data_IF_314624400122
#
_entry.id   IF_314624400122
#
_cell.length_a   1.000
_cell.length_b   1.000
_cell.length_c   1.000
_cell.angle_alpha   90.00
_cell.angle_beta   90.00
_cell.angle_gamma   90.00
#
_symmetry.space_group_name_H-M   'P 1'
#
loop_
_entity.id
_entity.type
_entity.pdbx_description
1 polymer ?
#
# COMPACT_ATOMS: atom_id res chain seq x y z
N UNK A 1 23.58 -16.41 17.79
CA UNK A 1 23.32 -16.57 19.42
C UNK A 1 21.91 -17.67 19.24
N UNK A 2 22.87 -18.17 20.07
CA UNK A 2 21.42 -19.29 20.81
C UNK A 2 20.56 -18.93 21.58
N UNK A 3 18.93 -19.22 21.71
CA UNK A 3 18.31 -18.38 22.41
C UNK A 3 19.09 -19.13 24.40
N UNK A 4 19.31 -19.77 24.73
CA UNK A 4 20.91 -19.63 25.94
C UNK A 4 21.57 -19.14 26.02
N UNK A 5 22.63 -18.73 25.36
CA UNK A 5 23.96 -17.19 25.08
C UNK A 5 22.77 -16.41 25.48
N UNK A 6 21.35 -15.68 24.87
CA UNK A 6 20.77 -14.61 24.74
C UNK A 6 20.63 -14.39 26.60
N UNK A 7 19.94 -15.63 26.88
CA UNK A 7 19.66 -15.38 28.58
C UNK A 7 20.53 -15.38 29.14
N UNK A 8 21.70 -15.40 29.11
CA UNK A 8 23.23 -15.66 29.79
C UNK A 8 23.92 -14.06 29.86
N UNK A 9 24.00 -13.33 28.46
CA UNK A 9 24.36 -12.28 28.18
C UNK A 9 23.15 -11.45 28.75
N UNK A 10 21.98 -11.48 28.60
CA UNK A 10 21.08 -10.35 29.81
C UNK A 10 20.58 -10.50 31.13
N UNK A 11 21.73 -11.57 31.87
CA UNK A 11 22.24 -11.58 33.35
C UNK A 11 23.09 -11.16 33.41
N UNK A 12 24.37 -11.29 32.96
CA UNK A 12 25.51 -10.35 32.88
C UNK A 12 25.38 -9.23 32.80
N UNK A 13 24.50 -8.22 31.74
CA UNK A 13 24.21 -6.79 31.81
C UNK A 13 23.82 -6.76 33.46
N UNK A 14 23.03 -7.87 34.23
CA UNK A 14 22.36 -6.97 35.61
C UNK A 14 23.58 -6.87 36.80
N UNK A 15 24.57 -7.40 36.55
CA UNK A 15 26.15 -7.01 37.11
C UNK A 15 27.29 -5.63 36.42
N UNK A 16 26.53 -5.33 36.01
CA UNK A 16 27.39 -4.02 34.53
C UNK A 16 26.83 -2.77 35.89
N UNK A 17 27.99 -1.74 36.25
CA UNK A 17 28.01 -0.70 37.23
C UNK A 17 27.01 0.27 35.68
N UNK A 18 26.30 1.26 36.45
CA UNK A 18 26.22 2.24 35.60
C UNK A 18 26.83 2.75 34.71
N UNK A 19 28.29 3.15 34.60
CA UNK A 19 29.17 3.74 33.57
C UNK A 19 29.16 2.73 32.55
N UNK A 20 29.54 1.33 32.76
CA UNK A 20 29.42 0.41 31.91
C UNK A 20 28.09 0.14 31.06
N UNK A 21 27.17 0.19 31.79
CA UNK A 21 25.56 0.13 30.98
C UNK A 21 25.68 1.37 29.76
N UNK A 22 26.56 2.32 30.59
CA UNK A 22 25.60 3.42 29.63
C UNK A 22 27.06 3.51 28.34
N UNK A 23 28.53 3.02 28.61
CA UNK A 23 29.14 2.43 27.20
C UNK A 23 28.62 1.55 26.82
N UNK A 24 28.38 0.13 27.18
CA UNK A 24 27.62 -0.39 26.40
C UNK A 24 27.03 -0.41 26.07
N UNK A 25 25.33 1.01 26.32
CA UNK A 25 24.38 1.30 25.26
C UNK A 25 25.27 2.37 24.17
N UNK A 26 26.04 2.68 24.12
CA UNK A 26 26.60 3.45 22.99
C UNK A 26 27.62 2.62 22.02
N UNK A 27 28.34 1.68 22.33
CA UNK A 27 28.95 0.42 21.39
C UNK A 27 27.55 -0.21 20.87
N UNK A 28 26.48 -0.41 21.71
CA UNK A 28 25.66 -1.07 21.03
C UNK A 28 24.81 -0.11 19.75
N UNK A 29 24.66 1.21 20.32
CA UNK A 29 23.93 2.48 19.83
C UNK A 29 25.11 2.42 18.34
N UNK A 30 26.20 2.52 18.49
CA UNK A 30 27.67 2.85 17.39
C UNK A 30 27.14 1.72 16.23
N UNK A 31 26.70 0.28 17.01
CA UNK A 31 26.94 -0.98 16.14
C UNK A 31 25.57 -1.20 15.44
N UNK A 32 24.58 -0.40 16.00
CA UNK A 32 23.50 -0.43 14.80
C UNK A 32 23.39 0.95 14.16
N UNK A 33 24.19 1.65 14.30
CA UNK A 33 23.83 2.78 13.00
C UNK A 33 24.86 2.31 11.91
N UNK A 34 25.35 1.56 12.13
CA UNK A 34 25.89 1.01 10.95
C UNK A 34 25.11 -0.40 10.41
N UNK A 35 24.22 -0.95 10.84
CA UNK A 35 23.48 -1.09 9.99
C UNK A 35 22.23 -0.51 9.20
N UNK A 36 21.45 -1.24 8.29
CA UNK A 36 21.03 -0.32 7.46
C UNK A 36 19.51 -0.87 8.11
N UNK A 37 18.44 0.46 8.39
CA UNK A 37 17.58 0.44 9.18
C UNK A 37 16.39 -0.46 8.56
N UNK A 38 16.28 -0.54 6.90
CA UNK A 38 15.19 -1.12 6.35
C UNK A 38 15.43 -2.39 6.36
N UNK A 39 16.87 -2.93 6.21
CA UNK A 39 17.06 -4.68 6.76
C UNK A 39 16.93 -5.00 7.81
N UNK A 40 17.54 -4.64 9.24
CA UNK A 40 17.22 -4.92 10.32
C UNK A 40 15.50 -4.68 10.37
N UNK A 41 15.12 -3.94 10.09
CA UNK A 41 13.32 -4.06 10.29
C UNK A 41 12.54 -5.01 9.30
N UNK A 42 13.18 -5.31 8.34
CA UNK A 42 12.99 -6.88 7.37
C UNK A 42 13.13 -7.94 8.35
N UNK A 43 14.59 -8.14 8.99
CA UNK A 43 14.87 -9.04 9.94
C UNK A 43 14.07 -9.43 10.79
N UNK A 44 13.55 -8.17 11.07
CA UNK A 44 12.93 -7.96 12.42
C UNK A 44 11.87 -8.81 12.71
N UNK A 45 10.61 -8.53 10.88
CA UNK A 45 9.43 -8.37 10.74
C UNK A 45 9.44 -9.98 10.97
N UNK A 46 10.11 -10.41 9.70
CA UNK A 46 10.65 -12.36 9.87
C UNK A 46 10.54 -12.75 11.19
N UNK A 47 11.48 -12.45 11.77
CA UNK A 47 11.84 -12.87 13.12
C UNK A 47 10.32 -13.35 13.99
N UNK A 48 9.44 -12.33 13.75
CA UNK A 48 8.59 -12.11 15.18
C UNK A 48 7.34 -13.17 14.24
N UNK A 49 7.47 -13.97 13.17
CA UNK A 49 6.53 -15.01 12.51
C UNK A 49 7.41 -15.56 11.59
N UNK A 50 8.61 -16.54 11.88
CA UNK A 50 9.37 -17.24 10.89
C UNK A 50 8.66 -18.42 10.32
N UNK A 51 8.60 -18.13 8.92
CA UNK A 51 7.83 -19.27 7.66
C UNK A 51 8.99 -19.53 6.85
N UNK A 52 9.14 -20.84 6.44
CA UNK A 52 9.79 -21.31 5.18
C UNK A 52 8.96 -20.76 3.80
N UNK A 53 9.63 -20.13 3.32
CA UNK A 53 9.36 -19.15 1.91
C UNK A 53 8.89 -20.94 0.76
N UNK A 54 9.30 -21.79 1.25
CA UNK A 54 9.25 -22.53 0.22
C UNK A 54 7.96 -24.20 0.63
N UNK A 55 7.82 -24.55 1.81
CA UNK A 55 6.92 -24.90 2.55
C UNK A 55 6.09 -25.13 3.36
N UNK A 56 6.21 -23.28 3.69
CA UNK A 56 5.58 -22.77 5.23
C UNK A 56 5.54 -23.51 6.34
N UNK A 57 6.76 -24.09 6.39
CA UNK A 57 7.02 -24.56 8.37
C UNK A 57 7.50 -23.64 8.71
N UNK A 58 7.24 -23.64 9.95
CA UNK A 58 7.62 -22.57 11.26
C UNK A 58 9.20 -23.20 11.66
N UNK A 59 9.71 -24.31 11.77
CA UNK A 59 10.87 -24.37 12.06
C UNK A 59 12.07 -24.43 11.70
N UNK A 60 12.54 -22.82 11.64
CA UNK A 60 13.60 -22.41 10.92
C UNK A 60 15.07 -22.31 11.86
N UNK A 61 15.52 -22.61 11.51
CA UNK A 61 17.06 -22.29 12.20
C UNK A 61 17.61 -21.41 11.52
N UNK A 62 18.42 -20.24 12.15
CA UNK A 62 19.95 -19.00 11.64
C UNK A 62 21.13 -19.93 11.38
N UNK A 63 20.83 -19.32 9.68
CA UNK A 63 22.54 -19.79 8.97
C UNK A 63 23.52 -18.91 8.53
N UNK A 64 23.41 -18.22 9.72
CA UNK A 64 24.35 -16.81 9.37
C UNK A 64 24.03 -15.89 8.52
N UNK A 65 24.68 -14.77 8.03
CA UNK A 65 24.31 -13.51 7.38
C UNK A 65 24.51 -13.67 6.13
N UNK A 66 23.97 -12.53 4.99
CA UNK A 66 24.07 -12.51 3.48
C UNK A 66 23.60 -11.09 3.07
N UNK A 67 24.64 -10.15 2.68
CA UNK A 67 24.30 -8.87 2.28
C UNK A 67 23.36 -8.28 3.42
N UNK A 68 23.62 -8.21 4.67
CA UNK A 68 23.12 -7.66 5.38
C UNK A 68 21.71 -8.01 6.11
N UNK A 69 21.52 -9.06 5.77
CA UNK A 69 20.69 -10.14 5.86
C UNK A 69 20.59 -11.16 7.02
N UNK A 70 19.85 -11.89 7.79
CA UNK A 70 19.41 -12.94 8.35
C UNK A 70 19.33 -14.23 7.30
N UNK A 71 19.73 -15.20 7.13
CA UNK A 71 19.94 -15.92 6.48
C UNK A 71 19.24 -17.14 7.14
N UNK A 72 18.16 -17.93 6.79
CA UNK A 72 17.62 -19.46 7.33
C UNK A 72 17.79 -20.30 6.79
N UNK A 73 17.23 -21.53 7.51
CA UNK A 73 17.46 -22.85 6.99
C UNK A 73 16.08 -23.66 7.46
N UNK A 74 15.23 -24.06 6.45
CA UNK A 74 13.93 -24.47 7.04
C UNK A 74 14.53 -26.07 7.43
N UNK A 75 13.70 -26.41 8.27
CA UNK A 75 14.62 -28.21 9.00
C UNK A 75 13.72 -29.02 8.20
N UNK A 76 12.49 -28.92 7.49
CA UNK A 76 11.47 -30.10 6.87
C UNK A 76 12.14 -29.91 5.55
N UNK A 77 12.41 -28.94 4.65
CA UNK A 77 12.23 -28.52 3.25
C UNK A 77 14.05 -28.94 3.44
N UNK A 78 15.30 -28.09 4.35
CA UNK A 78 16.54 -27.92 4.12
C UNK A 78 16.80 -27.11 3.40
N UNK A 79 16.10 -26.36 2.72
CA UNK A 79 16.22 -25.39 2.09
C UNK A 79 16.88 -23.92 2.89
N UNK A 80 17.83 -23.39 2.01
CA UNK A 80 18.19 -22.16 3.00
C UNK A 80 17.71 -20.80 2.22
N UNK A 81 17.25 -19.62 2.77
CA UNK A 81 16.47 -18.62 2.25
C UNK A 81 16.91 -17.58 3.26
N UNK A 82 16.25 -16.17 2.53
CA UNK A 82 16.44 -14.82 3.31
C UNK A 82 15.01 -14.61 3.55
N UNK A 83 14.77 -13.40 4.60
CA UNK A 83 13.47 -12.84 4.17
C UNK A 83 13.09 -12.48 3.25
N UNK A 84 13.86 -12.15 2.26
CA UNK A 84 13.24 -11.37 0.57
C UNK A 84 13.13 -12.70 0.08
N UNK A 85 13.30 -13.40 0.25
CA UNK A 85 12.57 -15.13 -0.26
C UNK A 85 11.60 -15.09 -0.88
N UNK A 86 11.36 -15.14 -2.06
CA UNK A 86 9.59 -15.15 -2.90
C UNK A 86 8.70 -13.80 -2.49
N UNK A 87 9.76 -12.66 -1.91
CA UNK A 87 9.09 -11.30 -1.58
C UNK A 87 9.38 -10.64 -3.38
N UNK A 88 8.39 -9.87 -3.54
CA UNK A 88 8.72 -8.72 -4.19
C UNK A 88 10.02 -7.65 -4.10
N UNK A 89 10.95 -8.09 -2.97
CA UNK A 89 12.33 -7.45 -2.77
C UNK A 89 13.07 -8.47 -3.38
N UNK A 90 12.90 -9.61 -3.58
CA UNK A 90 14.19 -10.54 -4.24
C UNK A 90 14.88 -9.99 -5.42
N UNK A 91 15.83 -10.19 -5.31
CA UNK A 91 17.19 -9.73 -5.94
C UNK A 91 17.25 -8.12 -6.09
N UNK A 92 16.60 -7.31 -5.90
CA UNK A 92 16.38 -5.93 -5.77
C UNK A 92 18.30 -5.40 -5.48
N UNK A 93 19.43 -4.99 -5.84
CA UNK A 93 20.45 -4.91 -5.95
C UNK A 93 20.40 -3.10 -4.97
N UNK A 94 21.62 -2.75 -4.32
CA UNK A 94 21.58 -1.29 -3.50
C UNK A 94 20.61 -0.94 -2.70
N UNK A 95 20.99 -1.85 -1.52
CA UNK A 95 20.33 -1.95 -0.17
C UNK A 95 20.01 -1.16 0.48
N UNK A 96 21.11 -0.59 0.22
CA UNK A 96 21.87 0.54 1.35
C UNK A 96 20.71 2.06 1.28
N UNK A 97 20.62 1.74 -0.02
CA UNK A 97 19.89 2.93 -0.86
C UNK A 97 18.24 2.97 -0.49
N UNK A 98 17.68 1.97 -0.26
CA UNK A 98 16.14 1.76 -0.03
C UNK A 98 15.68 2.71 1.25
N UNK A 99 16.24 2.89 2.17
CA UNK A 99 15.80 4.07 3.18
C UNK A 99 15.07 5.28 2.80
N UNK A 100 16.41 5.91 1.87
CA UNK A 100 16.02 7.26 1.39
C UNK A 100 15.13 7.13 0.35
N UNK A 101 14.95 5.99 -0.76
CA UNK A 101 14.39 5.85 -1.83
C UNK A 101 12.59 5.69 -1.01
N UNK A 102 12.28 4.99 -0.02
CA UNK A 102 10.98 5.01 0.64
C UNK A 102 10.83 6.29 1.56
N UNK A 103 11.51 7.21 1.23
CA UNK A 103 11.00 8.76 1.91
C UNK A 103 11.01 9.35 0.79
N UNK A 104 11.75 8.97 -0.12
CA UNK A 104 11.17 9.66 -1.63
C UNK A 104 9.70 9.46 -1.74
N UNK A 105 9.91 8.20 -2.20
CA UNK A 105 7.92 7.75 -1.72
C UNK A 105 7.20 8.27 -0.75
N UNK A 106 7.58 8.51 0.26
CA UNK A 106 6.32 9.21 1.19
C UNK A 106 6.11 10.33 0.61
N UNK A 107 7.24 11.25 0.25
CA UNK A 107 7.27 12.58 -0.66
C UNK A 107 6.44 13.41 -1.41
N UNK A 108 5.95 11.80 -1.99
CA UNK A 108 5.36 11.79 -3.58
C UNK A 108 5.97 12.12 -4.29
N UNK A 109 7.74 11.90 -4.79
CA UNK A 109 8.16 12.05 -5.91
C UNK A 109 8.02 11.64 -6.89
N UNK A 110 8.34 11.87 -8.37
CA UNK A 110 8.51 10.95 -9.56
C UNK A 110 9.22 9.98 -9.12
N UNK A 111 9.37 9.19 -10.44
CA UNK A 111 10.93 8.33 -10.63
C UNK A 111 12.21 9.11 -10.91
N UNK A 112 11.94 10.21 -11.70
CA UNK A 112 13.04 10.90 -11.83
C UNK A 112 13.33 11.75 -11.07
N UNK A 113 12.60 12.48 -10.15
CA UNK A 113 12.80 13.18 -9.04
C UNK A 113 13.31 12.17 -8.06
N UNK A 114 13.29 10.76 -7.66
CA UNK A 114 13.64 10.31 -6.60
C UNK A 114 15.13 9.58 -7.70
N UNK A 115 14.95 9.56 -8.70
CA UNK A 115 16.21 8.81 -9.07
C UNK A 115 17.73 9.76 -9.04
N UNK A 116 17.37 11.24 -9.04
CA UNK A 116 18.42 12.39 -9.14
C UNK A 116 18.24 12.92 -7.31
N UNK A 117 17.74 12.71 -6.32
CA UNK A 117 17.44 12.67 -5.04
C UNK A 117 19.15 11.95 -4.36
N UNK A 118 18.47 10.30 -5.08
CA UNK A 118 19.32 9.05 -4.30
C UNK A 118 20.63 8.34 -5.10
N UNK A 119 20.75 9.17 -6.62
CA UNK A 119 22.33 9.05 -7.07
C UNK A 119 22.11 7.85 -7.80
N UNK A 120 20.95 7.65 -8.33
CA UNK A 120 20.60 6.19 -9.19
C UNK A 120 19.88 6.45 -10.35
N UNK A 121 20.12 5.52 -10.99
CA UNK A 121 19.70 5.34 -12.52
C UNK A 121 18.12 5.34 -12.46
N UNK A 122 17.10 6.18 -13.40
CA UNK A 122 15.75 5.95 -13.03
C UNK A 122 14.97 4.66 -13.34
N UNK A 123 15.49 3.77 -14.16
CA UNK A 123 15.17 2.35 -14.68
C UNK A 123 15.23 1.61 -12.93
N UNK A 124 16.26 2.12 -12.45
CA UNK A 124 16.36 1.42 -10.98
C UNK A 124 15.48 1.77 -10.00
N UNK A 125 15.14 3.09 -9.93
CA UNK A 125 14.23 4.13 -8.85
C UNK A 125 12.63 3.44 -10.18
N UNK A 126 12.17 2.84 -11.09
CA UNK A 126 11.37 2.50 -11.53
C UNK A 126 10.81 1.08 -11.34
N UNK A 127 12.04 0.09 -11.22
CA UNK A 127 12.23 -1.09 -10.66
C UNK A 127 11.90 -1.00 -9.45
N UNK A 128 12.30 -0.34 -8.37
CA UNK A 128 12.08 -0.66 -6.81
C UNK A 128 10.43 -0.07 -6.74
N UNK A 129 10.12 1.34 -7.32
CA UNK A 129 8.49 1.26 -7.45
C UNK A 129 8.09 0.20 -8.09
N UNK A 130 7.68 -0.36 -8.78
CA UNK A 130 7.08 -1.58 -8.96
C UNK A 130 6.51 -2.73 -7.97
N UNK A 131 8.74 -2.37 -7.32
CA UNK A 131 8.10 -4.12 -6.13
C UNK A 131 8.30 -3.61 -4.95
N UNK A 132 7.96 -2.22 -4.28
CA UNK A 132 7.63 -1.51 -3.53
C UNK A 132 6.11 -1.36 -3.13
N UNK A 133 5.45 -1.43 -4.67
CA UNK A 133 3.90 -1.29 -4.60
C UNK A 133 3.32 -2.38 -4.17
N UNK A 134 4.02 -3.20 -4.97
CA UNK A 134 3.42 -4.91 -5.53
C UNK A 134 1.96 -5.29 -4.95
N UNK A 135 3.00 -5.21 -3.28
CA UNK A 135 1.85 -5.75 -2.40
C UNK A 135 0.84 -4.59 -1.99
N UNK A 136 0.90 -3.15 -1.95
CA UNK A 136 0.32 -2.27 -1.75
C UNK A 136 -1.05 -1.77 -2.49
N UNK A 137 -0.57 -2.33 -3.87
CA UNK A 137 -1.48 -2.46 -4.87
C UNK A 137 -2.64 -3.26 -4.53
N UNK A 138 -2.49 -4.33 -4.04
CA UNK A 138 -3.23 -5.40 -3.72
C UNK A 138 -3.89 -5.31 -2.31
N UNK A 139 -3.33 -4.41 -1.52
CA UNK A 139 -4.08 -4.78 0.10
C UNK A 139 -4.95 -3.62 0.06
N UNK A 140 -6.17 -4.62 -0.07
CA UNK A 140 -7.54 -3.58 0.39
C UNK A 140 -7.79 -4.18 1.59
N UNK A 141 -8.93 -3.01 2.58
CA UNK A 141 -9.84 -3.47 3.18
C UNK A 141 -10.30 -4.78 3.07
N UNK A 142 -10.96 -5.93 4.17
CA UNK A 142 -11.86 -6.94 3.92
C UNK A 142 -13.25 -6.32 3.91
N UNK A 143 -13.43 -5.45 4.95
CA UNK A 143 -14.85 -4.85 5.20
C UNK A 143 -14.76 -3.65 5.52
N UNK A 144 -15.58 -2.90 4.84
CA UNK A 144 -16.40 -1.26 5.12
C UNK A 144 -17.29 -1.59 6.28
N UNK A 145 -17.62 -0.69 7.73
CA UNK A 145 -18.55 -0.81 8.32
C UNK A 145 -19.28 0.94 8.78
N UNK A 146 -20.33 0.63 9.22
CA UNK A 146 -21.37 1.89 9.57
C UNK A 146 -21.41 2.27 8.47
N UNK A 147 -21.58 3.87 8.18
CA UNK A 147 -21.66 4.55 7.00
C UNK A 147 -20.57 4.65 6.18
N UNK A 148 -20.79 3.84 4.75
CA UNK A 148 -19.78 3.99 3.67
C UNK A 148 -20.06 4.93 2.28
N UNK A 149 -19.41 5.97 2.14
CA UNK A 149 -19.29 6.63 1.20
C UNK A 149 -19.11 6.15 -0.10
N UNK A 150 -19.40 6.06 -1.46
CA UNK A 150 -18.74 5.76 -2.69
C UNK A 150 -19.41 6.54 -3.61
N UNK A 151 -18.11 6.53 -4.60
CA UNK A 151 -18.73 7.82 -5.94
C UNK A 151 -17.33 7.35 -6.68
N UNK A 152 -17.62 7.01 -8.07
CA UNK A 152 -16.64 7.18 -9.20
C UNK A 152 -15.80 8.57 -9.16
N UNK A 153 -14.54 8.23 -9.79
CA UNK A 153 -13.53 9.62 -10.50
C UNK A 153 -13.48 8.50 -11.96
N UNK A 154 -13.08 9.69 -12.52
CA UNK A 154 -12.49 8.99 -13.72
C UNK A 154 -10.99 9.63 -13.96
N UNK A 155 -9.88 8.71 -14.13
CA UNK A 155 -8.72 8.94 -14.49
C UNK A 155 -8.16 8.92 -15.84
N UNK A 156 -7.54 10.05 -16.72
CA UNK A 156 -7.43 9.77 -18.19
C UNK A 156 -6.67 8.39 -18.59
N UNK A 157 -7.00 8.00 -19.51
CA UNK A 157 -6.18 6.84 -19.87
C UNK A 157 -5.09 6.86 -20.66
N UNK A 158 -4.03 6.57 -20.20
CA UNK A 158 -2.72 6.71 -20.17
C UNK A 158 -2.10 5.12 -21.10
N UNK A 159 -1.72 5.42 -22.26
CA UNK A 159 -0.82 4.62 -23.39
C UNK A 159 1.07 4.83 -22.68
N UNK A 160 1.51 5.27 -22.20
CA UNK A 160 2.58 5.81 -21.65
C UNK A 160 3.72 4.60 -21.85
N UNK A 161 4.37 4.51 -22.59
CA UNK A 161 5.36 3.56 -22.57
C UNK A 161 4.90 2.45 -23.93
N UNK A 162 3.91 2.32 -23.93
CA UNK A 162 3.46 1.51 -24.78
C UNK A 162 4.54 1.70 -26.53
N UNK A 163 4.29 0.66 -27.32
CA UNK A 163 5.50 0.82 -28.27
C UNK A 163 4.37 0.38 -29.71
N UNK A 164 3.46 0.69 -29.54
CA UNK A 164 2.29 0.30 -30.71
C UNK A 164 0.91 0.99 -30.28
N UNK A 165 0.45 1.62 -30.67
CA UNK A 165 -0.59 2.44 -30.39
C UNK A 165 -1.86 2.51 -32.01
N UNK A 166 -3.31 2.60 -31.44
CA UNK A 166 -3.98 2.33 -32.56
C UNK A 166 -4.49 3.72 -32.67
N UNK A 167 -4.11 4.56 -31.99
CA UNK A 167 -4.52 5.51 -32.15
C UNK A 167 -3.09 7.29 -32.00
N UNK A 168 -2.89 8.44 -32.67
CA UNK A 168 -2.07 8.79 -32.30
C UNK A 168 -1.67 8.99 -30.59
N UNK A 169 -0.35 9.70 -30.56
CA UNK A 169 -0.12 10.08 -28.98
C UNK A 169 -0.45 11.27 -29.08
N UNK A 170 -0.67 11.42 -27.63
CA UNK A 170 -1.10 12.90 -26.95
C UNK A 170 0.02 13.52 -26.67
N UNK A 171 -0.37 14.91 -27.10
CA UNK A 171 0.81 15.84 -26.54
C UNK A 171 -0.01 16.26 -25.15
N UNK A 172 1.51 17.04 -24.57
CA UNK A 172 1.70 17.69 -23.11
C UNK A 172 0.04 18.35 -22.69
N UNK A 173 -0.65 18.50 -22.01
CA UNK A 173 -1.41 19.39 -21.95
C UNK A 173 -2.70 19.88 -22.82
N UNK A 174 -2.24 19.09 -24.00
CA UNK A 174 -4.12 18.63 -24.56
C UNK A 174 -4.67 18.22 -23.82
N UNK A 175 -6.34 18.87 -23.79
CA UNK A 175 -6.83 18.71 -22.77
C UNK A 175 -8.11 17.51 -23.55
N UNK A 176 -8.80 16.76 -22.54
CA UNK A 176 -9.86 15.70 -22.66
C UNK A 176 -10.69 15.70 -23.33
N UNK A 177 -11.13 15.17 -24.82
CA UNK A 177 -12.43 15.60 -25.38
C UNK A 177 -13.91 16.01 -24.74
N UNK A 178 -13.56 14.96 -23.75
CA UNK A 178 -14.90 15.50 -22.77
C UNK A 178 -14.89 14.64 -21.62
N UNK A 179 -15.64 15.40 -20.45
CA UNK A 179 -15.50 14.96 -19.29
C UNK A 179 -16.26 13.71 -18.82
N UNK A 180 -15.03 12.79 -18.91
CA UNK A 180 -16.13 11.19 -18.69
C UNK A 180 -16.77 10.50 -19.34
N UNK A 181 -16.78 9.13 -18.81
CA UNK A 181 -17.81 7.78 -19.35
C UNK A 181 -16.58 7.25 -20.62
N UNK A 182 -16.90 8.09 -21.89
CA UNK A 182 -16.00 7.56 -22.85
C UNK A 182 -14.75 6.39 -22.74
N UNK A 183 -14.76 5.43 -22.74
CA UNK A 183 -13.77 4.33 -22.19
C UNK A 183 -12.36 4.48 -22.84
N UNK A 184 -12.21 4.84 -24.27
CA UNK A 184 -11.21 5.27 -24.86
C UNK A 184 -10.44 6.66 -24.48
N UNK A 185 -11.38 7.36 -23.33
CA UNK A 185 -10.37 8.93 -22.98
C UNK A 185 -10.43 8.25 -21.04
N UNK A 186 -11.19 7.66 -20.88
CA UNK A 186 -11.36 7.83 -19.30
C UNK A 186 -11.10 5.94 -18.82
N UNK A 187 -10.65 5.69 -17.08
CA UNK A 187 -10.69 4.67 -16.88
C UNK A 187 -11.34 5.11 -15.67
N UNK A 188 -12.86 4.81 -15.55
CA UNK A 188 -13.78 5.26 -14.02
C UNK A 188 -13.11 3.78 -12.65
N UNK A 189 -12.92 4.73 -11.67
CA UNK A 189 -12.30 4.11 -10.46
C UNK A 189 -13.28 4.60 -9.70
N UNK A 190 -14.00 3.11 -8.97
CA UNK A 190 -14.81 3.43 -7.93
C UNK A 190 -13.65 3.28 -6.62
N UNK A 191 -14.29 4.92 -5.98
CA UNK A 191 -13.53 4.57 -4.82
C UNK A 191 -14.95 4.53 -3.43
N UNK A 192 -14.39 3.64 -2.52
CA UNK A 192 -15.40 3.72 -1.03
C UNK A 192 -14.48 3.69 0.05
N UNK A 193 -15.22 4.25 0.64
CA UNK A 193 -14.60 4.94 2.21
C UNK A 193 -15.91 4.58 3.17
N UNK A 194 -15.31 4.58 4.27
CA UNK A 194 -16.27 4.62 5.96
C UNK A 194 -15.55 5.82 6.35
N UNK A 195 -16.59 5.84 7.82
CA UNK A 195 -16.25 7.15 8.40
C UNK A 195 -14.87 6.58 9.26
N UNK A 196 -14.20 5.95 9.49
CA UNK A 196 -12.90 5.87 9.93
C UNK A 196 -11.94 6.16 9.52
N UNK A 197 -12.29 6.49 7.78
CA UNK A 197 -11.60 6.70 7.09
C UNK A 197 -10.36 5.44 5.98
N UNK A 198 -10.90 3.91 6.73
CA UNK A 198 -10.63 2.63 6.01
C UNK A 198 -11.34 3.10 4.45
N UNK A 199 -10.25 2.99 3.86
CA UNK A 199 -10.67 3.26 1.97
C UNK A 199 -9.79 2.19 0.85
N UNK A 200 -11.25 1.42 0.23
CA UNK A 200 -10.97 0.85 -0.64
C UNK A 200 -11.22 1.42 -2.51
N UNK A 201 -9.88 0.84 -3.26
CA UNK A 201 -10.80 1.55 -4.65
C UNK A 201 -10.22 0.50 -5.48
N UNK A 202 -11.21 0.27 -6.76
CA UNK A 202 -10.76 -0.44 -7.80
C UNK A 202 -11.42 -0.18 -9.22
N UNK A 203 -10.67 -0.63 -9.93
CA UNK A 203 -10.62 0.35 -11.75
C UNK A 203 -11.77 -0.49 -12.09
N UNK A 204 -12.89 0.20 -12.52
CA UNK A 204 -13.73 -0.79 -13.42
C UNK A 204 -13.45 -0.54 -14.78
N UNK A 205 -13.90 -1.95 -15.49
CA UNK A 205 -14.04 -1.73 -16.69
C UNK A 205 -14.98 -0.57 -17.50
N UNK A 206 -16.47 -0.41 -16.34
CA UNK A 206 -17.48 0.52 -16.83
C UNK A 206 -18.34 0.19 -15.32
N UNK A 207 -18.92 1.14 -15.66
CA UNK A 207 -20.11 1.79 -14.18
C UNK A 207 -21.37 1.47 -14.65
N UNK A 208 -21.44 -0.01 -14.33
CA UNK A 208 -22.52 -0.31 -14.60
C UNK A 208 -23.05 -1.24 -13.11
N UNK A 209 -24.60 -1.60 -12.84
CA UNK A 209 -24.97 -2.28 -11.46
C UNK A 209 -24.38 -3.22 -11.12
N UNK A 210 -23.68 -4.21 -12.27
CA UNK A 210 -23.10 -5.80 -12.09
C UNK A 210 -21.60 -5.56 -11.91
N UNK A 211 -21.11 -4.42 -11.97
CA UNK A 211 -19.73 -4.63 -11.63
C UNK A 211 -19.74 -3.63 -10.18
N UNK A 212 -20.97 -2.94 -10.00
CA UNK A 212 -20.98 -2.12 -8.66
C UNK A 212 -21.11 -3.34 -7.60
N UNK A 213 -22.01 -4.51 -7.87
CA UNK A 213 -22.65 -5.16 -7.42
C UNK A 213 -21.22 -6.28 -7.33
N UNK A 214 -20.25 -6.66 -7.56
CA UNK A 214 -19.24 -7.40 -8.21
C UNK A 214 -18.74 -6.61 -6.80
N UNK A 215 -18.04 -5.31 -7.05
CA UNK A 215 -17.15 -4.90 -6.14
C UNK A 215 -17.26 -4.23 -5.11
N UNK A 216 -18.28 -3.95 -4.38
CA UNK A 216 -19.11 -2.84 -3.45
C UNK A 216 -19.24 -4.20 -2.27
N UNK A 217 -20.10 -4.77 -2.77
CA UNK A 217 -21.14 -6.00 -2.08
C UNK A 217 -20.52 -6.91 -1.42
N UNK A 218 -19.39 -7.18 -1.67
CA UNK A 218 -18.06 -8.04 -0.89
C UNK A 218 -17.23 -7.45 0.01
N UNK A 219 -17.29 -6.06 0.16
CA UNK A 219 -16.37 -5.68 1.10
C UNK A 219 -17.24 -4.72 2.01
N UNK A 220 -18.61 -4.68 1.71
CA UNK A 220 -19.64 -4.27 2.84
C UNK A 220 -19.97 -5.48 4.01
N UNK A 221 -19.84 -4.23 4.85
CA UNK A 221 -20.83 -5.13 6.34
C UNK A 221 -21.71 -5.29 5.74
N UNK A 222 -22.61 -5.97 6.55
CA UNK A 222 -24.49 -6.55 6.41
C UNK A 222 -25.45 -5.63 7.35
N UNK A 223 -24.87 -4.46 7.77
CA UNK A 223 -25.47 -3.44 8.80
C UNK A 223 -24.82 -2.13 7.64
N UNK A 224 -23.95 -1.89 7.26
CA UNK A 224 -23.26 -0.45 6.30
C UNK A 224 -24.73 -0.21 5.73
N UNK A 225 -24.77 0.90 5.98
CA UNK A 225 -25.54 2.16 5.37
C UNK A 225 -24.57 2.82 4.05
N UNK A 226 -24.78 2.08 2.63
CA UNK A 226 -23.92 3.43 1.31
C UNK A 226 -24.74 4.59 1.31
N UNK A 227 -23.73 5.08 0.70
CA UNK A 227 -23.85 6.79 0.79
C UNK A 227 -23.24 7.17 -0.58
N UNK A 228 -24.50 7.52 -1.62
CA UNK A 228 -23.80 7.77 -3.40
C UNK A 228 -24.60 9.16 -4.26
N UNK A 229 -24.25 9.44 -4.97
CA UNK A 229 -24.13 10.54 -5.47
C UNK A 229 -25.88 10.52 -6.02
N UNK A 230 -26.26 9.38 -6.26
CA UNK A 230 -27.80 8.99 -6.98
C UNK A 230 -27.17 8.29 -8.75
N UNK A 231 -26.36 7.87 -8.86
CA UNK A 231 -26.17 7.11 -10.33
C UNK A 231 -27.21 6.07 -10.43
N UNK A 232 -27.89 5.79 -11.05
CA UNK A 232 -29.33 4.56 -11.74
C UNK A 232 -28.26 3.45 -11.06
N UNK A 233 -27.17 2.94 -11.59
CA UNK A 233 -26.80 1.79 -11.13
C UNK A 233 -26.57 1.56 -9.57
N UNK A 234 -26.40 2.61 -8.97
CA UNK A 234 -26.43 1.99 -7.38
C UNK A 234 -27.92 1.57 -7.59
N UNK A 235 -29.07 2.41 -7.69
CA UNK A 235 -30.27 2.39 -7.14
C UNK A 235 -30.51 0.48 -7.76
N UNK A 236 -30.01 0.11 -9.03
CA UNK A 236 -30.36 -1.38 -9.69
C UNK A 236 -29.94 -2.13 -8.32
N UNK A 237 -28.23 -1.78 -8.36
CA UNK A 237 -27.43 -2.89 -7.48
C UNK A 237 -28.61 -2.90 -6.31
N UNK A 238 -28.87 -1.99 -5.61
CA UNK A 238 -29.49 -2.09 -4.27
C UNK A 238 -30.37 -2.61 -4.34
N UNK A 239 -31.31 -2.38 -5.15
CA UNK A 239 -32.65 -3.58 -5.12
C UNK A 239 -32.49 -4.55 -5.49
N UNK A 240 -31.15 -5.26 -6.59
CA UNK A 240 -30.69 -6.65 -6.69
C UNK A 240 -30.11 -7.37 -5.40
N UNK A 241 -29.66 -6.56 -4.23
CA UNK A 241 -28.73 -7.04 -3.01
C UNK A 241 -29.46 -6.80 -1.65
N UNK A 242 -30.78 -5.98 -1.91
CA UNK A 242 -31.05 -5.57 -0.49
C UNK A 242 -29.98 -4.29 0.73
N UNK A 243 -29.04 -4.35 -0.11
CA UNK A 243 -28.61 -3.55 0.74
C UNK A 243 -29.19 -2.15 1.16
N UNK A 244 -28.90 -1.74 2.48
CA UNK A 244 -29.22 -0.36 2.64
C UNK A 244 -28.74 0.76 2.47
N UNK A 245 -29.47 1.52 1.77
CA UNK A 245 -28.49 2.70 0.77
C UNK A 245 -29.21 4.40 0.97
N UNK A 246 -28.36 5.39 1.01
CA UNK A 246 -29.20 6.55 1.07
C UNK A 246 -28.22 7.40 -0.38
N UNK A 247 -28.88 7.96 -0.46
CA UNK A 247 -28.73 8.95 -2.11
C UNK A 247 -28.85 10.40 -1.63
N UNK A 248 -27.04 10.79 -1.80
CA UNK A 248 -27.24 12.52 -1.74
C UNK A 248 -26.92 12.96 -2.97
N UNK A 249 -27.87 13.75 -3.69
CA UNK A 249 -28.15 15.07 -4.93
C UNK A 249 -26.98 15.83 -4.44
N UNK A 250 -25.87 16.33 -4.41
CA UNK A 250 -24.91 17.35 -4.29
C UNK A 250 -25.30 18.66 -5.34
N UNK A 251 -26.22 18.06 -6.25
CA UNK A 251 -26.46 19.12 -7.56
C UNK A 251 -27.90 19.42 -7.50
N UNK A 252 -28.37 19.44 -6.18
CA UNK A 252 -29.83 19.86 -5.76
C UNK A 252 -29.36 20.81 -4.75
N UNK A 253 -28.31 21.09 -4.42
CA UNK A 253 -28.21 22.26 -3.19
C UNK A 253 -28.14 21.01 -1.97
N UNK A 254 -28.70 20.08 -1.20
CA UNK A 254 -28.28 19.17 -0.64
C UNK A 254 -27.39 18.47 -0.50
N UNK A 255 -26.34 18.61 0.31
CA UNK A 255 -24.83 18.34 0.93
C UNK A 255 -25.11 17.19 1.88
N UNK A 256 -26.02 17.46 2.77
CA UNK A 256 -26.03 16.49 3.68
C UNK A 256 -27.67 15.92 3.77
N UNK A 257 -27.77 14.57 3.92
CA UNK A 257 -29.12 14.25 4.37
C UNK A 257 -29.59 13.81 5.53
N UNK A 258 -30.75 14.09 6.43
CA UNK A 258 -31.03 13.83 8.21
C UNK A 258 -29.42 14.33 8.90
N UNK A 259 -28.74 15.24 8.45
CA UNK A 259 -27.82 15.75 9.20
C UNK A 259 -26.33 14.78 10.15
N UNK A 260 -26.35 13.43 9.06
CA UNK A 260 -25.45 12.36 9.00
C UNK A 260 -25.04 11.63 7.28
N UNK A 261 -25.75 11.91 6.63
CA UNK A 261 -25.71 11.09 5.39
C UNK A 261 -24.78 11.96 4.34
N UNK A 262 -23.70 12.23 3.65
CA UNK A 262 -22.85 12.81 2.90
C UNK A 262 -21.93 11.58 1.64
N UNK A 263 -21.44 12.59 0.94
CA UNK A 263 -19.90 11.62 0.29
C UNK A 263 -19.43 12.72 0.16
N UNK A 264 -19.01 13.37 0.97
CA UNK A 264 -17.92 14.62 1.66
C UNK A 264 -16.97 13.76 1.58
N UNK A 265 -16.55 12.72 1.99
CA UNK A 265 -15.17 12.28 2.74
C UNK A 265 -14.42 12.04 1.21
N UNK A 266 -15.52 10.61 0.84
CA UNK A 266 -14.81 10.53 -0.86
C UNK A 266 -14.74 11.39 -1.72
N UNK A 267 -15.42 12.37 -1.79
CA UNK A 267 -15.07 13.57 -2.90
C UNK A 267 -13.95 14.30 -2.21
N UNK A 268 -13.37 14.40 -1.12
CA UNK A 268 -12.57 15.02 -0.51
C UNK A 268 -11.01 14.15 -1.00
N UNK A 269 -11.39 12.58 -0.86
CA UNK A 269 -10.42 11.71 -1.09
C UNK A 269 -9.93 11.87 -2.73
N UNK A 270 -10.93 12.12 -3.60
CA UNK A 270 -10.97 11.93 -5.03
C UNK A 270 -10.52 13.40 -5.06
N UNK A 271 -10.37 14.60 -4.65
CA UNK A 271 -9.60 15.43 -4.99
C UNK A 271 -8.45 15.42 -4.16
N UNK A 272 -7.66 14.93 -3.66
CA UNK A 272 -6.17 14.37 -2.88
C UNK A 272 -5.89 13.76 -3.71
N UNK A 273 -6.62 12.62 -4.11
CA UNK A 273 -5.81 11.95 -5.00
C UNK A 273 -5.40 12.66 -6.38
N UNK A 274 -6.56 13.15 -6.98
CA UNK A 274 -5.90 13.52 -8.38
C UNK A 274 -4.88 14.70 -8.27
N UNK A 275 -4.84 15.47 -7.39
CA UNK A 275 -4.20 16.67 -7.19
C UNK A 275 -2.83 15.60 -6.89
N UNK A 276 -2.67 14.69 -6.22
CA UNK A 276 -1.51 14.30 -6.04
C UNK A 276 -0.82 13.61 -7.21
N UNK A 277 -1.54 12.94 -8.26
CA UNK A 277 -1.36 12.74 -9.50
C UNK A 277 -0.82 12.87 -10.54
N UNK A 278 -1.07 14.65 -10.44
CA UNK A 278 -0.84 15.92 -11.45
C UNK A 278 0.89 15.38 -11.36
N UNK A 279 1.63 15.47 -10.05
CA UNK A 279 2.94 15.39 -9.87
C UNK A 279 3.89 14.83 -11.30
N UNK A 280 2.98 13.76 -11.42
CA UNK A 280 3.71 12.28 -12.04
C UNK A 280 3.86 12.68 -13.53
N UNK A 281 2.77 13.59 -13.92
CA UNK A 281 2.46 14.21 -15.17
C UNK A 281 1.89 12.81 -16.44
N UNK A 282 0.96 12.19 -15.52
CA UNK A 282 0.45 11.10 -16.71
C UNK A 282 1.20 9.83 -16.17
N UNK A 283 0.23 8.79 -15.22
CA UNK A 283 0.86 7.23 -15.14
C UNK A 283 0.57 6.11 -16.52
N UNK A 284 1.35 5.45 -16.83
CA UNK A 284 0.50 4.57 -17.68
C UNK A 284 -0.67 3.74 -16.77
N UNK A 285 -1.96 3.93 -17.71
CA UNK A 285 -2.93 2.58 -17.01
C UNK A 285 -2.67 1.55 -16.58
N UNK A 286 -1.81 0.94 -17.09
CA UNK A 286 -1.49 -0.62 -16.79
C UNK A 286 -0.96 -0.65 -15.14
N UNK A 287 -0.38 0.83 -15.32
CA UNK A 287 0.21 0.94 -13.81
C UNK A 287 -0.63 1.09 -12.61
N UNK A 288 -2.06 1.96 -13.08
CA UNK A 288 -2.65 2.72 -11.94
C UNK A 288 -2.94 2.23 -11.08
N UNK A 289 -3.34 0.67 -10.50
CA UNK A 289 -3.39 -0.19 -9.40
C UNK A 289 -1.93 0.15 -8.72
N UNK A 290 -0.73 -0.15 -8.87
CA UNK A 290 0.30 0.83 -8.02
C UNK A 290 0.30 2.63 -7.69
N UNK A 291 -0.38 2.81 -8.44
CA UNK A 291 -0.42 4.43 -7.51
C UNK A 291 -1.94 4.98 -6.92
N UNK A 292 -3.03 4.04 -7.58
CA UNK A 292 -4.09 3.90 -6.20
C UNK A 292 -3.73 3.29 -4.47
N UNK A 293 -3.14 2.16 -5.04
CA UNK A 293 -2.04 1.38 -3.71
C UNK A 293 -1.17 2.47 -2.84
N UNK A 294 -0.77 3.16 -3.93
CA UNK A 294 0.49 3.96 -2.69
C UNK A 294 -0.21 5.14 -2.35
N UNK A 295 -1.98 5.61 -3.08
CA UNK A 295 -2.25 6.77 -2.15
C UNK A 295 -2.79 6.08 -1.01
N UNK A 296 -3.70 5.03 -1.31
CA UNK A 296 -4.72 4.57 0.23
C UNK A 296 -3.51 4.55 0.86
N UNK A 297 -2.13 3.86 0.83
CA UNK A 297 -1.15 3.69 2.07
C UNK A 297 -0.57 4.79 2.67
N UNK A 298 -0.29 6.40 1.87
CA UNK A 298 -0.44 7.29 1.83
C UNK A 298 -1.25 7.96 3.30
N UNK A 299 -2.85 7.45 3.21
CA UNK A 299 -3.75 8.06 3.33
C UNK A 299 -4.40 7.23 4.97
N UNK A 300 -3.71 6.09 5.19
CA UNK A 300 -3.89 5.68 6.11
C UNK A 300 -3.82 6.44 7.24
N UNK A 301 -4.65 6.47 8.73
CA UNK A 301 -4.28 7.00 9.53
C UNK A 301 -2.76 6.69 10.22
N UNK A 302 -2.41 7.78 10.78
CA UNK A 302 -0.98 7.66 11.28
C UNK A 302 -1.03 6.17 12.41
N UNK A 303 -0.38 5.43 11.98
CA UNK A 303 -0.32 3.88 12.50
C UNK A 303 0.87 4.52 13.66
N UNK A 304 1.44 3.74 14.53
CA UNK A 304 2.53 3.96 15.30
C UNK A 304 4.18 3.99 13.89
N UNK A 305 3.70 3.65 12.91
CA UNK A 305 4.78 3.67 12.45
C UNK A 305 4.65 4.14 11.30
N UNK A 306 5.73 4.53 10.52
CA UNK A 306 6.03 5.49 9.49
C UNK A 306 6.00 4.71 8.50
N UNK A 307 6.01 5.64 7.23
CA UNK A 307 5.51 4.98 5.52
C UNK A 307 6.49 4.14 4.91
N UNK A 308 8.10 3.80 5.48
CA UNK A 308 9.16 3.38 5.11
C UNK A 308 9.03 1.94 5.54
N UNK A 309 8.30 2.01 6.92
CA UNK A 309 8.24 0.92 7.81
C UNK A 309 7.15 0.03 7.63
N UNK A 310 5.66 0.66 7.35
CA UNK A 310 4.63 -0.02 6.80
C UNK A 310 4.73 -0.68 5.40
N UNK A 311 5.55 -0.13 4.79
CA UNK A 311 5.12 -0.95 3.36
C UNK A 311 6.34 -2.48 3.13
N UNK A 312 7.33 -2.15 4.23
CA UNK A 312 8.25 -3.21 4.37
C UNK A 312 7.21 -4.05 5.07
N UNK A 313 6.81 -3.57 6.14
CA UNK A 313 5.63 -5.15 6.92
C UNK A 313 4.82 -5.41 5.82
N UNK A 314 4.10 -5.05 4.66
CA UNK A 314 3.30 -5.10 3.86
C UNK A 314 4.01 -5.95 2.86
N UNK A 315 5.22 -6.22 2.94
CA UNK A 315 5.84 -7.03 1.84
C UNK A 315 6.72 -8.07 2.58
N UNK A 316 6.91 -8.22 3.73
CA UNK A 316 7.58 -9.17 4.51
C UNK A 316 6.74 -10.44 5.27
N UNK A 317 5.80 -9.49 5.91
CA UNK A 317 5.05 -10.00 6.88
C UNK A 317 3.82 -11.06 6.04
N UNK A 318 4.28 -12.34 6.59
CA UNK A 318 3.14 -13.49 5.86
C UNK A 318 1.46 -13.16 6.05
N UNK A 319 0.64 -13.26 4.68
CA UNK A 319 -0.66 -13.39 4.40
C UNK A 319 -1.41 -13.68 5.21
N UNK A 320 -1.96 -12.66 6.12
CA UNK A 320 -3.15 -13.12 7.14
C UNK A 320 -3.15 -11.90 8.44
N UNK A 321 -1.97 -11.42 8.78
CA UNK A 321 -1.92 -10.04 9.96
C UNK A 321 -2.30 -8.82 9.12
N UNK A 322 -2.61 -8.24 8.27
CA UNK A 322 -3.58 -7.31 7.57
C UNK A 322 -4.42 -7.15 8.49
N UNK A 323 -4.60 -7.28 10.08
CA UNK A 323 -5.65 -6.90 11.09
C UNK A 323 -5.54 -5.53 11.74
N UNK A 324 -6.27 -5.04 11.24
CA UNK A 324 -7.06 -3.68 12.08
C UNK A 324 -6.22 -3.14 13.25
N UNK A 325 -5.31 -2.02 12.77
CA UNK A 325 -5.25 -1.01 14.19
C UNK A 325 -6.73 -0.01 14.00
N UNK A 326 -7.70 -0.55 14.59
CA UNK A 326 -8.51 0.02 14.96
C UNK A 326 -9.05 -0.33 17.00
N UNK A 327 -8.36 0.58 17.40
CA UNK A 327 -8.69 0.42 18.74
C UNK A 327 -9.46 2.11 18.75
#
# INVERSE_FOLDING_TARGET
>A
MNPRDSKELRRSTQDLTPQQRHVLAEDLQDATQTENPVLAQIDRAFSEHPRCPHCQDEHVAKWGRVKGLQRYRCEACRRQFTPLTNTPLSGLRKREKWGAYLEAMEDGLSVRKAAQRIGVNHKTTFLWRHRFLACPAKEKPTLLRGIVESDETFIRRSRKGERYMERPARKRGTRAPNTGTDPNHWVPVLVARDRSAVTTDIILSEVTAQTLKNTLVPVLDKEAVLCHDGLPQYFTMARATGIAHRTVYAAHGKRVVKGIFHIQNVNAYHSRLKGWMERFHGVATRYLPNSLGWRRFLERPSAPMGFPERIILAIVAPAGHHSHAGT
#
